data_IF_124074459414
#
_entry.id   IF_124074459414
#
_cell.length_a   1.000
_cell.length_b   1.000
_cell.length_c   1.000
_cell.angle_alpha   90.00
_cell.angle_beta   90.00
_cell.angle_gamma   90.00
#
_symmetry.space_group_name_H-M   'P 1'
#
loop_
_entity.id
_entity.type
_entity.pdbx_description
1 polymer ?
#
# COMPACT_ATOMS: atom_id res chain seq x y z
N UNK A 1 60.40 19.70 -38.54
CA UNK A 1 59.18 20.47 -38.68
C UNK A 1 59.28 19.91 -36.75
N UNK A 2 59.15 21.12 -35.55
CA UNK A 2 58.70 20.96 -34.12
C UNK A 2 57.47 21.81 -33.88
N UNK A 3 56.70 20.85 -34.11
CA UNK A 3 55.04 21.73 -33.18
C UNK A 3 54.64 20.37 -31.68
N UNK A 4 54.87 20.33 -30.52
CA UNK A 4 54.28 21.16 -29.41
C UNK A 4 53.15 20.55 -29.02
N UNK A 5 52.85 20.05 -27.95
CA UNK A 5 52.75 20.31 -26.30
C UNK A 5 51.06 20.04 -26.10
N UNK A 6 50.74 19.31 -25.09
CA UNK A 6 49.22 19.52 -24.76
C UNK A 6 48.98 18.48 -23.68
N UNK A 7 49.77 19.08 -22.37
CA UNK A 7 49.08 18.40 -21.24
C UNK A 7 47.70 18.58 -20.48
N UNK A 8 47.02 18.01 -20.01
CA UNK A 8 45.79 18.58 -19.55
C UNK A 8 45.34 17.63 -18.33
N UNK A 9 45.98 17.02 -17.33
CA UNK A 9 45.71 16.51 -15.77
C UNK A 9 44.82 17.16 -15.36
N UNK A 10 43.77 17.11 -15.04
CA UNK A 10 42.76 17.77 -13.70
C UNK A 10 41.27 16.29 -13.91
N UNK A 11 42.08 15.67 -12.47
CA UNK A 11 41.18 15.07 -11.65
C UNK A 11 40.42 15.82 -11.25
N UNK A 12 38.80 15.47 -11.22
CA UNK A 12 37.88 16.01 -9.87
C UNK A 12 37.26 14.46 -9.58
N UNK A 13 37.33 14.10 -8.70
CA UNK A 13 36.56 12.98 -7.77
C UNK A 13 35.66 13.51 -8.16
N UNK A 14 34.45 13.32 -8.34
CA UNK A 14 33.00 13.24 -7.56
C UNK A 14 32.17 12.75 -7.05
N UNK A 15 32.39 13.03 -5.41
CA UNK A 15 31.79 12.20 -4.43
C UNK A 15 30.58 11.84 -4.91
N UNK A 16 29.60 10.43 -4.64
CA UNK A 16 28.14 10.34 -4.58
C UNK A 16 27.72 11.21 -3.26
N UNK A 17 27.67 12.33 -3.19
CA UNK A 17 26.38 12.83 -2.43
C UNK A 17 25.30 11.89 -2.12
N UNK A 18 25.55 10.77 -1.12
CA UNK A 18 24.54 10.27 -0.17
C UNK A 18 22.92 11.63 0.10
N UNK A 19 22.68 11.50 -0.83
CA UNK A 19 21.16 12.31 -0.18
C UNK A 19 20.49 11.69 0.75
N UNK A 20 21.08 11.23 2.00
CA UNK A 20 19.70 10.90 3.31
C UNK A 20 19.45 12.27 3.72
N UNK A 21 18.64 12.37 3.13
CA UNK A 21 17.84 13.94 3.63
C UNK A 21 16.17 13.84 3.41
N UNK A 22 15.50 12.82 3.61
CA UNK A 22 13.92 13.04 3.68
C UNK A 22 13.67 11.77 5.58
N UNK A 23 14.37 11.60 6.15
CA UNK A 23 14.30 10.30 7.05
C UNK A 23 14.08 11.79 8.03
N UNK A 24 13.11 12.12 7.96
CA UNK A 24 12.17 13.11 9.39
C UNK A 24 10.41 13.62 8.86
N UNK A 25 9.95 13.29 9.12
CA UNK A 25 8.47 13.91 9.81
C UNK A 25 7.35 12.80 9.07
N UNK A 26 7.05 11.76 9.37
CA UNK A 26 5.70 11.29 9.28
C UNK A 26 5.89 10.48 10.86
N UNK A 27 5.61 10.58 11.71
CA UNK A 27 5.13 10.59 12.64
C UNK A 27 3.55 9.49 12.70
N UNK A 28 3.78 8.51 12.27
CA UNK A 28 2.16 7.27 12.01
C UNK A 28 1.55 7.98 13.27
N UNK A 29 -0.04 8.03 12.80
CA UNK A 29 -0.91 8.22 14.00
C UNK A 29 -0.78 6.25 14.45
N UNK A 30 -0.52 6.13 15.51
CA UNK A 30 -0.97 4.80 16.27
C UNK A 30 -1.75 5.00 17.43
N UNK A 31 -3.17 4.30 17.28
CA UNK A 31 -4.05 3.84 18.17
C UNK A 31 -5.24 3.42 17.78
N UNK A 32 -5.68 2.44 18.13
CA UNK A 32 -7.23 1.54 18.36
C UNK A 32 -7.68 1.31 16.54
N UNK A 33 -8.22 0.06 16.57
CA UNK A 33 -8.63 -0.95 17.19
C UNK A 33 -10.17 -1.52 16.75
N UNK A 34 -10.13 -2.45 16.53
CA UNK A 34 -11.85 -3.15 15.96
C UNK A 34 -12.04 -4.22 15.78
N UNK A 35 -12.11 -5.77 16.37
CA UNK A 35 -13.32 -6.65 16.30
C UNK A 35 -13.16 -7.21 17.64
N UNK A 36 -14.58 -6.99 17.92
CA UNK A 36 -15.08 -7.39 19.44
C UNK A 36 -16.81 -6.91 19.42
N UNK A 37 -17.91 -7.41 19.13
CA UNK A 37 -19.37 -7.60 19.07
C UNK A 37 -19.55 -6.56 20.00
N UNK A 38 -21.34 -6.60 19.35
CA UNK A 38 -22.47 -6.28 19.61
C UNK A 38 -23.20 -5.46 21.16
N UNK A 39 -23.99 -4.87 20.56
CA UNK A 39 -24.83 -4.32 21.40
C UNK A 39 -25.04 -2.57 21.88
N UNK A 40 -25.38 -1.92 21.47
CA UNK A 40 -26.24 -0.47 21.95
C UNK A 40 -25.30 0.38 22.43
N UNK A 41 -24.84 1.49 22.12
CA UNK A 41 -24.69 3.08 22.53
C UNK A 41 -24.70 3.85 21.22
N UNK A 42 -24.77 5.26 20.86
CA UNK A 42 -24.23 5.65 20.12
C UNK A 42 -22.54 6.35 20.05
N UNK A 43 -21.55 6.13 18.95
CA UNK A 43 -20.57 6.77 19.56
C UNK A 43 -20.31 7.21 17.93
N UNK A 44 -19.38 8.36 18.29
CA UNK A 44 -18.47 9.25 16.94
C UNK A 44 -18.15 8.46 15.68
N UNK A 45 -18.02 8.90 14.43
CA UNK A 45 -17.60 8.47 13.33
C UNK A 45 -16.05 7.69 13.88
N UNK A 46 -15.98 7.09 13.50
CA UNK A 46 -14.60 5.95 13.94
C UNK A 46 -13.34 6.26 12.15
N UNK A 47 -12.29 6.63 12.41
CA UNK A 47 -11.28 6.46 11.34
C UNK A 47 -11.26 5.46 10.08
N UNK A 48 -10.71 5.23 8.91
CA UNK A 48 -11.15 3.80 8.11
C UNK A 48 -9.94 2.70 8.70
N UNK A 49 -10.92 2.23 8.49
CA UNK A 49 -10.17 0.30 9.18
C UNK A 49 -9.15 0.13 8.26
N UNK A 50 -8.12 0.17 8.83
CA UNK A 50 -6.66 -0.80 8.65
C UNK A 50 -7.15 -2.20 8.74
N UNK A 51 -6.97 -2.83 7.14
CA UNK A 51 -7.09 -4.43 7.35
C UNK A 51 -6.07 -5.15 7.94
N UNK A 52 -6.33 -5.71 8.84
CA UNK A 52 -5.14 -6.69 9.36
C UNK A 52 -4.48 -6.81 10.34
N UNK A 53 -4.38 -5.65 11.23
CA UNK A 53 -3.27 -5.61 11.74
C UNK A 53 -3.00 -6.61 13.18
N UNK A 54 -4.54 -7.61 13.70
CA UNK A 54 -4.68 -7.90 14.94
C UNK A 54 -3.47 -9.61 15.09
N UNK A 55 -3.98 -9.85 13.53
CA UNK A 55 -3.13 -11.21 13.30
C UNK A 55 -1.53 -11.11 13.70
N UNK A 56 -1.17 -10.12 12.50
CA UNK A 56 0.54 -10.20 12.52
C UNK A 56 1.56 -10.22 13.56
N UNK A 57 0.86 -10.13 14.59
CA UNK A 57 2.00 -10.74 15.94
C UNK A 57 2.36 -12.43 16.08
N UNK A 58 1.43 -12.83 15.66
CA UNK A 58 1.56 -14.40 15.36
C UNK A 58 2.15 -15.31 14.99
N UNK A 59 2.49 -14.77 13.66
CA UNK A 59 2.41 -15.75 12.16
C UNK A 59 4.11 -15.16 11.95
N UNK A 60 4.46 -14.17 12.43
CA UNK A 60 6.22 -13.12 11.90
C UNK A 60 6.93 -14.27 12.55
N UNK A 61 6.65 -15.08 13.63
CA UNK A 61 8.11 -16.03 14.12
C UNK A 61 8.26 -17.59 13.70
N UNK A 62 6.82 -17.57 12.37
CA UNK A 62 7.68 -19.03 11.48
C UNK A 62 7.99 -18.36 9.92
N UNK A 63 7.76 -17.62 9.79
CA UNK A 63 8.12 -16.92 8.15
C UNK A 63 10.35 -16.69 7.95
N UNK A 64 10.78 -16.29 9.26
CA UNK A 64 11.84 -15.95 9.08
C UNK A 64 12.94 -16.65 8.44
N UNK A 65 12.73 -18.17 8.37
CA UNK A 65 13.51 -19.20 8.05
C UNK A 65 13.07 -19.68 6.78
N UNK A 66 12.01 -19.71 6.05
CA UNK A 66 11.34 -19.99 5.11
C UNK A 66 10.67 -19.30 4.17
N UNK A 67 10.58 -19.85 2.88
CA UNK A 67 9.73 -18.94 1.82
C UNK A 67 7.85 -18.83 2.39
N UNK A 68 7.42 -17.34 2.29
CA UNK A 68 6.08 -17.78 2.51
C UNK A 68 5.63 -18.60 1.30
N UNK A 69 4.61 -19.58 2.05
CA UNK A 69 3.67 -20.73 1.88
C UNK A 69 2.14 -20.02 1.41
N UNK A 70 1.80 -19.19 2.02
CA UNK A 70 0.33 -18.18 1.56
C UNK A 70 0.93 -16.97 1.15
N UNK A 71 -0.33 -16.38 0.10
CA UNK A 71 -0.50 -15.01 0.07
C UNK A 71 -0.50 -13.84 1.56
N UNK A 72 -1.24 -14.43 2.39
CA UNK A 72 -0.83 -13.53 3.28
C UNK A 72 0.42 -13.22 4.38
N UNK A 73 1.14 -15.11 4.22
CA UNK A 73 2.70 -14.41 4.60
C UNK A 73 3.29 -13.97 3.62
N UNK A 74 3.62 -14.07 2.42
CA UNK A 74 4.16 -13.24 1.71
C UNK A 74 3.61 -11.50 1.49
N UNK A 75 2.86 -10.89 2.00
CA UNK A 75 2.05 -9.71 2.41
C UNK A 75 2.75 -9.48 3.61
N UNK A 76 2.78 -9.63 4.53
CA UNK A 76 3.35 -10.01 5.56
C UNK A 76 4.75 -9.68 5.62
N UNK A 77 5.73 -10.57 5.07
CA UNK A 77 7.05 -10.39 4.02
C UNK A 77 7.20 -9.12 3.81
N UNK A 78 6.19 -8.99 2.52
CA UNK A 78 6.89 -7.67 1.81
C UNK A 78 6.52 -6.46 2.92
N UNK A 79 5.49 -6.32 3.75
CA UNK A 79 5.20 -5.17 4.60
C UNK A 79 6.33 -4.85 5.23
N UNK A 80 6.78 -6.18 5.71
CA UNK A 80 8.29 -6.16 6.45
C UNK A 80 9.26 -5.46 6.00
N UNK A 81 9.61 -5.69 4.56
CA UNK A 81 10.96 -4.91 3.74
C UNK A 81 10.14 -3.71 3.56
N UNK A 82 9.24 -3.18 3.57
CA UNK A 82 8.57 -1.90 3.10
C UNK A 82 9.00 -1.33 4.37
N UNK A 83 8.44 -1.59 5.59
CA UNK A 83 9.33 -0.88 6.74
C UNK A 83 10.06 -0.88 7.17
N UNK A 84 11.34 -1.56 6.65
CA UNK A 84 12.87 -1.60 6.89
C UNK A 84 13.53 -0.60 5.47
N UNK A 85 12.53 0.23 4.65
CA UNK A 85 12.72 0.79 3.57
C UNK A 85 13.33 0.28 2.43
N UNK A 86 13.10 -1.59 1.97
CA UNK A 86 14.01 -1.79 1.15
C UNK A 86 12.50 -2.35 0.34
N UNK A 87 12.63 -1.39 -0.29
CA UNK A 87 11.18 -1.46 -1.32
C UNK A 87 11.17 -2.14 -2.24
N UNK A 88 12.29 -2.64 -2.99
CA UNK A 88 12.75 -3.68 -3.97
C UNK A 88 12.52 -5.07 -3.23
N UNK A 89 12.36 -5.55 -2.24
CA UNK A 89 12.28 -6.79 -2.05
C UNK A 89 10.75 -7.03 -1.29
N UNK A 90 10.21 -5.82 -0.79
CA UNK A 90 9.08 -5.70 -0.10
C UNK A 90 8.28 -5.56 -1.87
N UNK A 91 8.06 -5.41 -2.92
CA UNK A 91 7.30 -5.83 -3.95
C UNK A 91 7.81 -6.79 -4.73
N UNK A 92 9.06 -7.19 -4.39
CA UNK A 92 8.92 -8.93 -4.69
C UNK A 92 7.94 -10.04 -3.63
N UNK A 93 8.18 -9.76 -2.68
CA UNK A 93 7.08 -10.15 -1.74
C UNK A 93 5.52 -9.77 -1.88
N UNK A 94 5.59 -8.44 -2.44
CA UNK A 94 3.82 -8.60 -2.92
C UNK A 94 3.78 -8.91 -4.19
N UNK A 95 4.45 -9.11 -5.39
CA UNK A 95 4.57 -10.21 -6.46
C UNK A 95 4.50 -11.99 -6.27
N UNK A 96 4.75 -12.20 -5.02
CA UNK A 96 4.50 -13.52 -4.68
C UNK A 96 3.75 -13.79 -4.12
N UNK A 97 2.67 -12.54 -3.35
CA UNK A 97 1.54 -12.85 -2.83
C UNK A 97 0.41 -13.10 -3.73
N UNK A 98 0.36 -12.26 -4.94
CA UNK A 98 -0.07 -12.38 -5.91
C UNK A 98 -0.40 -14.09 -6.73
N UNK A 99 0.84 -14.92 -5.97
CA UNK A 99 1.22 -15.86 -7.01
C UNK A 99 0.63 -17.25 -6.03
N UNK A 100 0.64 -17.07 -4.98
CA UNK A 100 0.39 -17.83 -3.52
C UNK A 100 -1.04 -18.07 -3.08
N UNK A 101 -1.36 -18.90 -2.87
CA UNK A 101 -3.01 -19.19 -2.29
C UNK A 101 -3.31 -18.78 -1.07
N UNK A 102 -4.15 -18.28 -1.21
CA UNK A 102 -4.87 -17.13 -0.08
C UNK A 102 -4.88 -17.89 1.34
N UNK A 103 -4.98 -17.35 2.20
CA UNK A 103 -5.09 -18.00 3.75
C UNK A 103 -6.27 -18.77 4.30
N UNK A 104 -6.98 -18.96 3.29
CA UNK A 104 -8.92 -19.36 4.04
C UNK A 104 -8.68 -20.19 3.75
N UNK A 105 -9.96 -21.31 4.47
CA UNK A 105 -10.26 -22.33 4.34
C UNK A 105 -10.17 -23.18 3.44
N UNK A 106 -9.03 -23.79 2.90
CA UNK A 106 -9.63 -25.24 1.78
C UNK A 106 -10.68 -25.53 1.65
N UNK A 107 -11.69 -25.34 0.56
CA UNK A 107 -12.37 -26.07 0.62
C UNK A 107 -12.52 -27.51 -0.41
N UNK A 108 -11.15 -27.56 -0.90
CA UNK A 108 -10.80 -29.19 -1.60
C UNK A 108 -9.37 -29.15 -1.20
N UNK A 109 -9.24 -30.21 -0.47
CA UNK A 109 -7.99 -30.56 -0.01
C UNK A 109 -6.79 -30.93 -1.21
N UNK A 110 -6.80 -30.83 -2.30
CA UNK A 110 -6.06 -30.88 -3.77
C UNK A 110 -5.79 -29.59 -4.03
N UNK A 111 -6.40 -28.29 -3.79
CA UNK A 111 -6.56 -26.79 -4.23
C UNK A 111 -6.19 -26.33 -3.10
N UNK A 112 -5.22 -25.39 -2.88
CA UNK A 112 -4.86 -24.22 -1.99
C UNK A 112 -6.11 -23.80 -1.93
N UNK A 113 -6.14 -22.79 -0.66
CA UNK A 113 -7.13 -21.59 -1.01
C UNK A 113 -7.19 -20.66 -1.68
N UNK A 114 -8.21 -20.20 -2.38
CA UNK A 114 -8.55 -18.93 -3.50
C UNK A 114 -8.00 -18.02 -2.99
N UNK A 115 -7.00 -17.17 -3.46
CA UNK A 115 -6.80 -15.80 -3.26
C UNK A 115 -7.80 -14.85 -2.64
N UNK A 116 -7.79 -14.67 -1.24
CA UNK A 116 -9.58 -13.64 -1.46
C UNK A 116 -9.11 -12.59 -1.68
N UNK A 117 -10.32 -11.99 -2.77
CA UNK A 117 -10.21 -10.60 -3.22
C UNK A 117 -9.72 -9.18 -2.20
N UNK A 118 -9.88 -9.69 -0.89
CA UNK A 118 -9.24 -8.82 0.27
C UNK A 118 -7.47 -8.88 -0.13
N UNK A 119 -7.04 -10.10 0.20
CA UNK A 119 -5.76 -10.49 -0.49
C UNK A 119 -5.17 -9.93 -1.25
N UNK A 120 -5.88 -10.56 -2.73
CA UNK A 120 -5.28 -9.92 -3.77
C UNK A 120 -5.71 -8.09 -3.93
N UNK A 121 -6.77 -7.38 -3.62
CA UNK A 121 -6.25 -5.65 -3.18
C UNK A 121 -5.27 -5.57 -2.28
N UNK A 122 -4.73 -6.25 -1.37
CA UNK A 122 -3.92 -5.42 -0.53
C UNK A 122 -2.48 -5.96 -1.09
N UNK A 123 -2.50 -7.43 -1.85
CA UNK A 123 -1.24 -7.28 -2.52
C UNK A 123 -0.82 -6.36 -3.36
N UNK A 124 -1.93 -5.55 -4.44
CA UNK A 124 -1.78 -4.79 -4.80
C UNK A 124 -1.36 -3.37 -4.97
N UNK A 125 -2.37 -3.00 -3.63
CA UNK A 125 -2.23 -1.82 -3.23
C UNK A 125 -0.63 -1.42 -2.78
N UNK A 126 -0.02 -2.55 -1.88
CA UNK A 126 0.67 -2.77 -1.26
C UNK A 126 2.19 -2.53 -2.62
N UNK A 127 1.84 -3.28 -3.63
CA UNK A 127 2.84 -3.44 -4.36
C UNK A 127 2.67 -1.67 -5.02
N UNK A 128 1.83 -1.11 -5.54
CA UNK A 128 2.09 -0.20 -6.01
C UNK A 128 2.86 0.83 -5.39
N UNK A 129 2.49 0.98 -3.70
CA UNK A 129 2.98 1.76 -2.94
C UNK A 129 4.90 1.68 -2.58
N UNK A 130 5.32 0.12 -3.05
CA UNK A 130 6.79 -0.41 -3.34
C UNK A 130 7.40 0.31 -4.18
N UNK A 131 6.40 -0.03 -5.24
CA UNK A 131 6.82 0.91 -6.47
C UNK A 131 6.71 2.05 -6.69
N UNK A 132 6.32 2.91 -6.55
CA UNK A 132 6.26 4.81 -6.33
C UNK A 132 6.88 5.30 -5.09
N UNK A 133 7.12 4.18 -3.55
CA UNK A 133 8.34 4.46 -2.96
C UNK A 133 9.67 4.34 -3.62
N UNK A 134 10.19 3.27 -4.25
CA UNK A 134 11.45 3.07 -4.67
C UNK A 134 11.69 4.50 -6.07
N UNK A 135 11.05 4.79 -6.52
CA UNK A 135 11.12 6.09 -6.86
C UNK A 135 11.98 5.36 -8.38
N UNK A 136 12.55 4.70 -9.16
CA UNK A 136 12.94 4.43 -10.12
C UNK A 136 11.97 4.24 -11.56
N UNK A 137 12.50 5.38 -12.63
CA UNK A 137 11.35 5.67 -13.91
C UNK A 137 11.21 4.16 -14.39
N UNK A 138 11.88 3.40 -14.30
CA UNK A 138 11.66 1.97 -15.42
C UNK A 138 10.24 1.43 -14.22
N UNK A 139 10.18 1.53 -13.17
CA UNK A 139 9.10 0.98 -12.37
C UNK A 139 7.73 2.03 -12.44
N UNK A 140 7.38 3.40 -13.18
CA UNK A 140 6.66 3.99 -12.79
C UNK A 140 5.83 3.70 -13.47
N UNK A 141 6.00 2.67 -14.98
CA UNK A 141 4.79 2.19 -15.75
C UNK A 141 3.84 1.46 -14.62
N UNK A 142 4.73 0.00 -14.38
CA UNK A 142 4.09 -1.11 -13.11
C UNK A 142 3.37 -0.56 -12.18
N UNK A 143 4.21 0.44 -11.76
CA UNK A 143 3.04 1.37 -10.59
C UNK A 143 1.94 1.68 -10.84
N UNK A 144 1.54 2.41 -12.00
CA UNK A 144 -0.30 2.35 -12.42
C UNK A 144 -0.56 1.51 -12.64
N UNK A 145 -0.19 0.10 -13.35
CA UNK A 145 -0.58 -1.30 -13.89
C UNK A 145 -1.21 -1.76 -12.37
N UNK A 146 -0.62 -1.47 -11.35
CA UNK A 146 -0.72 -2.22 -9.81
C UNK A 146 -1.83 -1.51 -9.29
N UNK A 147 -1.78 0.07 -9.77
CA UNK A 147 -2.93 0.60 -8.95
C UNK A 147 -4.53 0.38 -9.95
N UNK A 148 -3.95 0.67 -10.93
CA UNK A 148 -5.54 -0.71 -11.59
C UNK A 148 -6.04 -1.55 -11.44
N UNK A 149 -4.79 -2.54 -10.99
CA UNK A 149 -5.29 -3.76 -10.80
C UNK A 149 -5.86 -3.76 -9.20
N UNK A 150 -5.39 -2.93 -8.48
CA UNK A 150 -6.06 -2.25 -7.02
C UNK A 150 -7.63 -1.87 -6.83
N UNK A 151 -7.61 -1.10 -8.19
CA UNK A 151 -8.44 -0.58 -8.51
C UNK A 151 -9.87 -1.36 -8.22
N UNK A 152 -9.48 -2.48 -9.55
CA UNK A 152 -9.86 -3.80 -10.00
C UNK A 152 -10.68 -4.43 -9.11
N UNK A 153 -9.84 -4.75 -8.18
CA UNK A 153 -9.96 -6.03 -6.69
C UNK A 153 -10.91 -5.46 -5.88
N UNK A 154 -11.49 -3.84 -5.80
CA UNK A 154 -11.44 -2.96 -4.44
C UNK A 154 -12.66 -3.48 -4.50
N UNK A 155 -13.93 -3.45 -5.26
CA UNK A 155 -15.47 -3.99 -5.17
C UNK A 155 -15.67 -5.35 -4.51
N UNK A 156 -14.90 -6.20 -5.00
CA UNK A 156 -15.18 -7.57 -4.40
C UNK A 156 -14.05 -7.68 -2.78
N UNK A 157 -13.53 -7.04 -2.69
CA UNK A 157 -12.98 -6.49 -1.40
C UNK A 157 -13.67 -5.94 -0.76
N UNK A 158 -14.61 -5.14 -0.70
CA UNK A 158 -15.50 -4.17 -0.15
C UNK A 158 -14.65 -3.07 0.15
N UNK A 159 -13.82 -3.19 -0.34
CA UNK A 159 -12.66 -1.37 -0.10
C UNK A 159 -13.26 -0.23 -0.89
N UNK A 160 -12.97 0.57 -0.04
CA UNK A 160 -13.11 1.94 -0.59
C UNK A 160 -11.81 2.43 -1.06
N UNK A 161 -11.45 1.79 -2.26
CA UNK A 161 -9.99 2.20 -2.98
C UNK A 161 -9.65 3.74 -3.79
N UNK A 162 -10.61 4.86 -3.58
CA UNK A 162 -10.64 6.16 -3.66
C UNK A 162 -9.93 6.73 -2.24
N UNK A 163 -10.80 6.12 -1.17
CA UNK A 163 -10.37 6.86 0.13
C UNK A 163 -8.74 6.41 0.31
N UNK A 164 -8.38 4.76 0.21
CA UNK A 164 -7.12 4.79 0.65
C UNK A 164 -5.98 5.36 -0.70
N UNK A 165 -6.69 5.68 -1.95
CA UNK A 165 -5.00 5.99 -2.83
C UNK A 165 -5.08 7.37 -2.94
N UNK A 166 -5.81 8.21 -2.23
CA UNK A 166 -5.85 9.47 -1.95
C UNK A 166 -5.03 9.98 -0.66
N UNK A 167 -5.30 9.05 0.26
CA UNK A 167 -4.64 8.92 1.24
C UNK A 167 -2.96 8.77 1.60
N UNK A 168 -2.62 7.68 0.73
CA UNK A 168 -1.29 7.49 0.51
C UNK A 168 -0.19 8.34 -0.01
N UNK A 169 0.48 8.49 0.76
CA UNK A 169 1.78 9.32 0.76
C UNK A 169 3.05 8.71 -0.37
N UNK A 170 2.81 8.04 -0.73
CA UNK A 170 3.50 6.83 -1.47
C UNK A 170 3.30 7.51 -2.95
N UNK A 171 1.83 7.27 -2.93
CA UNK A 171 1.61 7.27 -4.74
C UNK A 171 1.32 8.67 -4.88
N UNK A 172 1.94 9.61 -3.69
CA UNK A 172 1.71 11.24 -4.46
C UNK A 172 2.24 11.75 -5.36
N UNK A 173 3.56 11.20 -5.47
CA UNK A 173 4.62 11.21 -6.17
C UNK A 173 4.08 10.90 -7.93
N UNK A 174 3.35 9.88 -7.85
CA UNK A 174 2.66 9.04 -9.09
C UNK A 174 1.35 10.24 -9.53
N UNK A 175 0.82 10.57 -8.82
CA UNK A 175 -0.36 11.41 -9.26
C UNK A 175 -0.05 12.79 -9.53
N UNK A 176 0.99 13.58 -8.99
CA UNK A 176 2.20 14.67 -9.56
C UNK A 176 2.59 14.81 -10.27
N UNK A 177 3.40 13.78 -10.68
CA UNK A 177 4.49 13.09 -12.46
C UNK A 177 3.71 13.27 -13.19
N UNK A 178 2.47 12.45 -13.34
CA UNK A 178 1.43 12.31 -14.45
C UNK A 178 0.06 12.13 -13.90
N UNK A 179 -0.56 13.69 -13.76
CA UNK A 179 -1.79 13.78 -14.06
C UNK A 179 -2.91 13.29 -14.48
N UNK A 180 -2.02 13.24 -15.92
CA UNK A 180 -3.55 12.79 -16.90
C UNK A 180 -3.53 10.95 -17.11
N UNK A 181 -2.48 10.84 -16.55
CA UNK A 181 -2.40 8.92 -16.67
C UNK A 181 -2.93 8.60 -15.25
N UNK A 182 -2.50 9.48 -14.18
CA UNK A 182 -3.31 9.25 -12.60
C UNK A 182 -5.18 9.19 -12.85
N UNK A 183 -5.71 10.74 -13.66
CA UNK A 183 -6.92 10.33 -13.86
C UNK A 183 -7.38 8.92 -14.34
N UNK A 184 -6.46 8.68 -15.68
CA UNK A 184 -7.11 7.72 -16.59
C UNK A 184 -7.27 6.43 -15.87
N UNK A 185 -5.71 6.26 -14.51
CA UNK A 185 -5.82 4.70 -13.90
C UNK A 185 -7.21 4.63 -12.83
N UNK A 186 -7.44 5.60 -11.99
CA UNK A 186 -8.12 6.15 -11.48
C UNK A 186 -9.99 6.22 -11.81
N UNK A 187 -10.05 6.21 -13.22
CA UNK A 187 -11.43 7.11 -13.74
C UNK A 187 -12.41 5.70 -13.28
N UNK A 188 -12.27 4.43 -12.86
CA UNK A 188 -12.88 3.65 -13.00
C UNK A 188 -13.64 3.38 -11.54
N UNK A 189 -12.99 4.02 -11.03
CA UNK A 189 -13.25 4.54 -9.30
C UNK A 189 -14.62 4.87 -9.22
N UNK A 190 -15.64 5.00 -7.91
CA UNK A 190 -17.09 5.05 -8.03
C UNK A 190 -17.35 6.49 -7.60
N UNK A 191 -17.95 7.33 -8.06
CA UNK A 191 -17.77 8.68 -7.32
C UNK A 191 -17.47 8.90 -6.32
N UNK A 192 -17.19 9.69 -5.19
CA UNK A 192 -16.90 9.58 -3.67
C UNK A 192 -18.29 9.84 -3.33
N UNK A 193 -18.71 8.70 -2.40
CA UNK A 193 -19.90 8.78 -1.48
C UNK A 193 -20.13 10.41 -0.83
N UNK A 194 -21.39 10.69 -1.01
CA UNK A 194 -21.59 12.05 0.01
C UNK A 194 -21.63 11.47 1.11
N UNK A 195 -20.35 12.44 1.98
CA UNK A 195 -20.64 12.02 3.46
C UNK A 195 -21.91 11.90 4.06
N UNK A 196 -22.80 10.53 4.50
CA UNK A 196 -23.89 10.52 4.76
C UNK A 196 -24.20 12.07 5.47
N UNK A 197 -24.58 13.00 5.29
CA UNK A 197 -25.09 14.43 5.87
C UNK A 197 -25.81 13.67 7.67
N UNK A 198 -24.77 14.01 8.28
CA UNK A 198 -25.86 13.31 10.23
C UNK A 198 -26.18 14.57 9.60
N UNK A 199 -27.90 13.75 9.20
CA UNK A 199 -28.93 14.46 9.73
C UNK A 199 -28.80 15.18 11.47
N UNK A 200 -28.82 16.34 11.23
CA UNK A 200 -29.13 17.36 12.48
C UNK A 200 -30.42 16.95 13.00
N UNK A 201 -30.31 16.09 13.93
CA UNK A 201 -31.72 15.55 14.61
C UNK A 201 -31.94 16.25 15.69
N UNK A 202 -32.45 17.57 15.34
CA UNK A 202 -32.63 18.19 16.61
C UNK A 202 -33.06 17.88 17.92
N UNK A 203 -32.33 17.65 18.85
CA UNK A 203 -32.69 17.49 20.07
C UNK A 203 -33.44 18.34 20.93
N UNK A 204 -34.94 19.04 20.03
CA UNK A 204 -35.98 19.74 20.22
C UNK A 204 -37.32 18.67 20.70
N UNK A 205 -37.03 19.11 21.92
CA UNK A 205 -38.39 19.03 22.79
C UNK A 205 -38.99 17.51 23.21
N UNK A 206 -38.80 17.50 24.43
CA UNK A 206 -39.08 16.63 25.31
C UNK A 206 -38.98 17.91 26.68
N UNK A 207 -39.86 18.66 26.89
CA UNK A 207 -40.25 19.12 28.30
C UNK A 207 -42.05 19.97 28.08
N UNK A 208 -42.27 19.17 28.60
CA UNK A 208 -44.25 19.27 28.86
C UNK A 208 -44.68 18.24 29.35
#
# INVERSE_FOLDING_TARGET
AWVAAGLGAHARRGTPEHSTAHARSSKMLARAGLCGASAATPRRPAPPARCGRSMARRVVARSAEGSPGTALEAIDVGTAAYDQGDYTAAAAAFRTALKLPGAGVVRDRAKGAELTAAEEFCAWFNLAEALAASGGEQVVGEAYDAVEAAISAAPAAGVDARALLVASTALSSLREGDAARWAAATAALPAPRKPASKGGGGLGGWIS
#
